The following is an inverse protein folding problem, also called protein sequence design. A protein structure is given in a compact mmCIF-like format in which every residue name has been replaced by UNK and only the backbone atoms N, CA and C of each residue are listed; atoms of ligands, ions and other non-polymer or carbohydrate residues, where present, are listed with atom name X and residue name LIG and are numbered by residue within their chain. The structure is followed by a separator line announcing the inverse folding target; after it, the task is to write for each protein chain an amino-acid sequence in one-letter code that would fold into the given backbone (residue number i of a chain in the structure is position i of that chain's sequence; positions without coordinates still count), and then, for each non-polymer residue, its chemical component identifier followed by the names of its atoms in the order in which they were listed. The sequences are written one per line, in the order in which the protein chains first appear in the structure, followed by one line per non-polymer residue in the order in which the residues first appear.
data_IF_118746164948
#
_entry.id   IF_118746164948
#
_cell.length_a   1.000
_cell.length_b   1.000
_cell.length_c   1.000
_cell.angle_alpha   90.00
_cell.angle_beta   90.00
_cell.angle_gamma   90.00
#
_symmetry.space_group_name_H-M   'P 1'
#
loop_
_entity.id
_entity.type
_entity.pdbx_description
1 polymer ?
#
# COMPACT_ATOMS: atom_id res chain seq x y z
N UNK A 1 47.65 57.16 55.65
CA UNK A 1 48.15 58.35 54.51
C UNK A 1 46.45 57.69 54.05
N UNK A 2 45.94 58.59 53.95
CA UNK A 2 45.27 60.13 53.36
C UNK A 2 45.37 59.55 52.05
N UNK A 3 44.26 60.59 51.42
CA UNK A 3 43.54 61.21 51.17
C UNK A 3 42.50 60.59 50.20
N UNK A 4 41.02 60.80 50.27
CA UNK A 4 40.18 62.35 50.23
C UNK A 4 39.67 62.38 48.70
N UNK A 5 38.47 62.69 49.03
CA UNK A 5 37.58 63.84 48.43
C UNK A 5 37.48 63.68 47.07
N UNK A 6 35.75 63.68 46.36
CA UNK A 6 35.18 64.89 45.86
C UNK A 6 34.28 64.54 45.27
N UNK A 7 32.89 64.35 45.43
CA UNK A 7 31.89 65.43 45.38
C UNK A 7 31.64 66.23 44.04
N UNK A 8 30.68 65.85 43.26
CA UNK A 8 30.11 66.73 42.44
C UNK A 8 28.87 66.47 41.67
N UNK A 9 27.79 66.44 42.23
CA UNK A 9 26.50 67.19 42.01
C UNK A 9 26.89 67.65 40.63
N UNK A 10 25.59 66.64 39.90
CA UNK A 10 24.58 67.63 39.58
C UNK A 10 23.20 66.66 38.87
N UNK A 11 21.86 67.79 38.67
CA UNK A 11 20.82 66.34 37.98
C UNK A 11 20.79 67.00 36.63
N UNK A 12 20.45 66.19 35.86
CA UNK A 12 19.46 66.12 34.64
C UNK A 12 18.16 65.60 34.51
N UNK A 13 17.28 65.93 34.64
CA UNK A 13 15.83 65.73 34.16
C UNK A 13 16.12 65.56 32.70
N UNK A 14 15.28 64.22 32.07
CA UNK A 14 15.11 64.03 30.82
C UNK A 14 14.46 62.81 30.98
N UNK A 15 12.69 63.25 30.48
CA UNK A 15 11.76 62.72 30.99
C UNK A 15 11.67 61.28 30.05
N UNK A 16 10.86 60.07 30.69
CA UNK A 16 10.96 59.00 29.85
C UNK A 16 10.04 59.60 28.40
N UNK A 17 10.61 59.28 27.57
CA UNK A 17 10.02 58.90 25.72
C UNK A 17 9.06 57.85 26.20
N UNK A 18 7.89 58.03 26.27
CA UNK A 18 6.98 57.32 25.92
C UNK A 18 6.88 56.60 24.40
N UNK A 19 7.82 55.22 24.60
CA UNK A 19 7.87 54.64 22.93
C UNK A 19 6.27 54.27 22.92
N UNK A 20 5.80 54.21 21.76
CA UNK A 20 4.68 53.65 21.81
C UNK A 20 4.41 52.61 22.26
N UNK A 21 4.02 51.37 23.19
CA UNK A 21 3.80 50.63 23.49
C UNK A 21 2.58 50.33 22.52
N UNK A 22 2.60 49.43 21.97
CA UNK A 22 1.99 49.08 21.14
C UNK A 22 0.98 48.05 21.98
N UNK A 23 -0.09 48.17 22.83
CA UNK A 23 -0.73 47.61 23.70
C UNK A 23 -1.59 46.52 22.38
N UNK A 24 -1.23 45.11 21.68
CA UNK A 24 -1.54 44.22 21.11
C UNK A 24 -2.89 43.92 22.29
N UNK A 25 -4.07 44.64 21.97
CA UNK A 25 -4.98 43.87 22.37
C UNK A 25 -5.35 42.82 22.61
N UNK A 26 -5.59 42.02 24.18
CA UNK A 26 -6.07 40.72 23.80
C UNK A 26 -7.57 40.41 23.33
N UNK A 27 -7.93 40.79 23.21
CA UNK A 27 -9.31 40.78 22.43
C UNK A 27 -8.91 40.13 20.37
N UNK A 28 -7.47 40.86 20.00
CA UNK A 28 -7.07 40.12 18.66
C UNK A 28 -6.22 38.57 19.31
N UNK A 29 -5.59 38.48 19.84
CA UNK A 29 -5.64 37.52 20.44
C UNK A 29 -6.27 36.10 20.30
N UNK A 30 -7.27 36.98 21.04
CA UNK A 30 -8.41 35.62 21.41
C UNK A 30 -9.21 35.41 19.81
N UNK A 31 -9.48 36.03 18.96
CA UNK A 31 -9.88 36.05 17.67
C UNK A 31 -8.83 35.34 16.93
N UNK A 32 -7.61 35.15 16.96
CA UNK A 32 -6.75 34.35 16.31
C UNK A 32 -6.78 33.00 16.63
N UNK A 33 -7.14 32.59 17.76
CA UNK A 33 -6.73 31.20 18.54
C UNK A 33 -8.01 30.17 18.03
N UNK A 34 -9.17 30.72 17.53
CA UNK A 34 -10.45 29.62 17.10
C UNK A 34 -10.20 29.35 15.50
N UNK A 35 -9.33 30.91 15.06
CA UNK A 35 -9.46 30.43 13.40
C UNK A 35 -8.26 29.74 13.64
N UNK A 36 -6.84 29.76 13.69
CA UNK A 36 -6.09 28.71 13.80
C UNK A 36 -6.23 27.32 14.29
N UNK A 37 -7.17 27.38 15.34
CA UNK A 37 -7.63 25.69 15.63
C UNK A 37 -8.47 24.88 14.50
N UNK A 38 -9.57 26.06 13.61
CA UNK A 38 -10.22 25.69 12.81
C UNK A 38 -9.42 25.19 11.54
N UNK A 39 -8.20 26.44 10.78
CA UNK A 39 -7.24 25.53 10.19
C UNK A 39 -6.60 24.79 10.00
N UNK A 40 -6.26 24.31 11.33
CA UNK A 40 -5.26 23.09 11.94
C UNK A 40 -6.01 21.63 11.51
N UNK A 41 -7.57 22.09 12.41
CA UNK A 41 -8.92 20.95 12.00
C UNK A 41 -8.67 20.71 10.66
N UNK A 42 -9.03 21.49 9.25
CA UNK A 42 -8.87 21.56 8.22
C UNK A 42 -7.91 20.80 7.55
N UNK A 43 -6.98 21.25 7.78
CA UNK A 43 -5.60 20.92 7.41
C UNK A 43 -5.37 18.88 7.87
N UNK A 44 -5.78 18.75 8.66
CA UNK A 44 -5.55 17.37 9.50
C UNK A 44 -6.51 16.63 8.59
N UNK A 45 -7.76 17.33 8.67
CA UNK A 45 -8.54 16.63 8.06
C UNK A 45 -8.72 16.25 6.37
N UNK A 46 -7.92 16.93 5.33
CA UNK A 46 -7.62 16.53 4.27
C UNK A 46 -6.74 15.83 3.77
N UNK A 47 -5.46 16.12 5.10
CA UNK A 47 -4.44 15.30 5.40
C UNK A 47 -4.82 13.61 5.70
N UNK A 48 -5.98 13.53 6.41
CA UNK A 48 -6.11 12.17 6.77
C UNK A 48 -7.21 11.81 5.81
N UNK A 49 -8.03 12.39 4.69
CA UNK A 49 -8.64 11.98 3.53
C UNK A 49 -7.90 11.79 2.47
N UNK A 50 -6.96 12.53 2.46
CA UNK A 50 -5.85 11.54 1.12
C UNK A 50 -5.26 10.48 1.76
N UNK A 51 -4.88 10.64 2.76
CA UNK A 51 -4.39 9.19 3.27
C UNK A 51 -5.05 8.20 3.26
N UNK A 52 -6.91 8.57 3.60
CA UNK A 52 -7.67 7.38 3.72
C UNK A 52 -7.82 6.86 2.00
N UNK A 53 -8.13 7.77 1.50
CA UNK A 53 -7.92 7.33 0.05
C UNK A 53 -6.48 6.46 -0.73
N UNK A 54 -5.69 6.96 -0.30
CA UNK A 54 -4.64 6.23 -1.14
C UNK A 54 -4.27 4.98 -0.34
N UNK A 55 -4.63 4.65 1.06
CA UNK A 55 -4.98 3.47 1.30
C UNK A 55 -5.76 2.71 0.86
N UNK A 56 -6.92 3.30 0.58
CA UNK A 56 -8.39 2.31 0.34
C UNK A 56 -7.49 1.90 -1.29
N UNK A 57 -6.55 2.64 -2.39
CA UNK A 57 -6.23 2.43 -3.72
C UNK A 57 -5.38 1.31 -3.23
N UNK A 58 -4.52 1.12 -1.95
CA UNK A 58 -3.26 0.30 -1.87
C UNK A 58 -3.68 -1.07 -1.19
N UNK A 59 -5.17 -0.76 -0.80
CA UNK A 59 -5.75 -1.89 -0.31
C UNK A 59 -5.79 -3.43 -1.71
N UNK A 60 -5.69 -4.79 -1.00
CA UNK A 60 -5.39 -5.68 -2.38
C UNK A 60 -7.36 -5.55 -2.22
N UNK A 61 -7.31 -5.44 -3.86
CA UNK A 61 -9.06 -6.32 -3.96
C UNK A 61 -9.17 -7.93 -3.46
N UNK A 62 -10.18 -7.53 -2.71
CA UNK A 62 -10.47 -8.88 -2.62
C UNK A 62 -10.56 -10.22 -3.32
N UNK A 63 -10.42 -9.92 -4.99
CA UNK A 63 -10.36 -10.54 -6.14
C UNK A 63 -9.00 -11.14 -6.28
N UNK A 64 -8.33 -9.83 -6.32
CA UNK A 64 -6.54 -10.34 -5.95
C UNK A 64 -6.15 -10.77 -4.98
N UNK A 65 -6.83 -11.02 -3.89
CA UNK A 65 -6.45 -11.90 -2.77
C UNK A 65 -7.17 -13.33 -3.19
N UNK A 66 -8.13 -13.47 -3.73
CA UNK A 66 -8.32 -14.62 -3.66
C UNK A 66 -7.58 -15.67 -5.20
N UNK A 67 -7.09 -14.42 -6.16
CA UNK A 67 -6.14 -15.59 -6.96
C UNK A 67 -5.45 -15.71 -6.39
N UNK A 68 -4.56 -15.18 -5.68
CA UNK A 68 -2.97 -15.19 -4.69
C UNK A 68 -3.84 -16.27 -3.77
N UNK A 69 -4.59 -16.53 -3.13
CA UNK A 69 -4.81 -17.30 -2.28
C UNK A 69 -5.31 -18.62 -2.93
N UNK A 70 -5.68 -18.62 -4.00
CA UNK A 70 -5.55 -19.88 -5.15
C UNK A 70 -4.37 -19.93 -5.47
N UNK A 71 -3.76 -19.55 -6.28
CA UNK A 71 -2.18 -19.90 -6.75
C UNK A 71 -1.23 -20.36 -5.57
N UNK A 72 -1.80 -20.09 -3.94
CA UNK A 72 -0.73 -20.63 -2.81
C UNK A 72 -1.31 -21.92 -3.11
N UNK A 73 -2.47 -22.40 -2.69
CA UNK A 73 -3.07 -23.62 -2.48
C UNK A 73 -2.52 -24.90 -3.22
N UNK A 74 -2.40 -24.28 -4.86
CA UNK A 74 -2.34 -24.96 -5.98
C UNK A 74 -0.89 -25.29 -6.04
N UNK A 75 -0.27 -24.48 -5.90
CA UNK A 75 1.39 -24.37 -5.49
C UNK A 75 1.75 -25.32 -4.49
N UNK A 76 0.89 -25.12 -3.44
CA UNK A 76 1.08 -25.98 -2.47
C UNK A 76 1.45 -28.13 -2.83
N UNK A 77 0.12 -28.20 -3.45
CA UNK A 77 -0.59 -29.22 -3.55
C UNK A 77 0.35 -29.67 -5.27
N UNK A 78 0.89 -29.04 -6.30
CA UNK A 78 1.63 -29.80 -7.38
C UNK A 78 3.00 -29.64 -6.90
N UNK A 79 3.68 -28.89 -6.08
CA UNK A 79 5.19 -28.76 -5.78
C UNK A 79 5.78 -30.23 -4.98
N UNK A 80 6.63 -30.42 -5.22
CA UNK A 80 7.31 -31.25 -4.52
C UNK A 80 9.28 -31.08 -4.44
N UNK A 81 9.76 -30.87 -3.11
CA UNK A 81 11.04 -29.98 -2.95
C UNK A 81 11.05 -28.94 -3.96
N UNK A 82 10.14 -28.36 -3.89
CA UNK A 82 10.95 -26.97 -4.42
C UNK A 82 10.54 -27.23 -5.78
N UNK A 83 10.24 -28.21 -6.96
CA UNK A 83 9.50 -28.25 -8.11
C UNK A 83 8.36 -28.98 -8.77
N UNK A 84 7.57 -27.88 -9.39
CA UNK A 84 6.31 -28.68 -9.94
C UNK A 84 6.10 -29.38 -10.78
N UNK A 85 5.16 -30.62 -10.43
CA UNK A 85 4.97 -31.80 -10.98
C UNK A 85 3.95 -31.59 -11.69
N UNK A 86 4.14 -31.25 -13.23
CA UNK A 86 3.21 -31.23 -14.07
C UNK A 86 1.47 -32.26 -13.77
N UNK A 87 2.00 -33.45 -13.84
CA UNK A 87 0.88 -34.45 -13.97
C UNK A 87 0.22 -34.46 -12.20
N UNK A 88 0.58 -33.92 -11.31
CA UNK A 88 -0.49 -33.54 -10.01
C UNK A 88 -1.19 -32.23 -10.32
N UNK A 89 -1.28 -31.80 -11.62
CA UNK A 89 -2.13 -30.84 -12.12
C UNK A 89 -3.54 -31.24 -12.51
N UNK A 90 -3.48 -32.44 -12.53
CA UNK A 90 -5.26 -33.40 -13.01
C UNK A 90 -5.71 -33.52 -11.87
N UNK A 91 -4.69 -33.41 -10.54
CA UNK A 91 -5.33 -33.67 -9.05
C UNK A 91 -5.92 -32.33 -8.43
N UNK A 92 -5.43 -31.34 -8.96
CA UNK A 92 -6.03 -30.19 -8.59
C UNK A 92 -7.51 -29.73 -8.88
N UNK A 93 -8.31 -29.40 -7.77
CA UNK A 93 -9.40 -28.73 -8.08
C UNK A 93 -9.46 -26.87 -7.70
N UNK A 94 -10.11 -26.43 -9.05
CA UNK A 94 -9.65 -25.27 -8.65
C UNK A 94 -10.33 -24.44 -7.88
N UNK A 95 -9.69 -23.55 -6.70
CA UNK A 95 -10.87 -23.20 -5.71
C UNK A 95 -11.95 -21.98 -6.12
N UNK A 96 -13.19 -22.27 -5.62
CA UNK A 96 -14.15 -21.09 -6.26
C UNK A 96 -14.99 -21.73 -7.42
N UNK A 97 -16.01 -20.87 -7.43
CA UNK A 97 -17.02 -21.29 -8.63
C UNK A 97 -16.76 -20.42 -10.20
N UNK A 98 -15.34 -19.64 -10.21
CA UNK A 98 -15.33 -19.13 -11.27
C UNK A 98 -13.32 -18.95 -11.45
N UNK A 99 -12.64 -20.41 -11.27
CA UNK A 99 -11.20 -20.27 -11.14
C UNK A 99 -10.54 -21.18 -12.06
N UNK A 100 -9.44 -20.35 -12.98
CA UNK A 100 -9.05 -21.28 -13.87
C UNK A 100 -7.28 -21.21 -13.61
N UNK A 101 -6.58 -22.54 -13.61
CA UNK A 101 -5.33 -22.66 -13.06
C UNK A 101 -4.50 -23.03 -14.56
N UNK A 102 -3.66 -22.15 -14.45
CA UNK A 102 -2.39 -21.95 -16.41
C UNK A 102 -1.29 -22.58 -14.97
N UNK A 103 -0.67 -23.50 -15.98
CA UNK A 103 0.98 -23.76 -15.97
C UNK A 103 1.45 -23.78 -17.31
N UNK A 104 2.48 -23.21 -17.53
CA UNK A 104 3.16 -22.99 -18.62
C UNK A 104 4.42 -23.03 -18.16
N UNK A 105 5.07 -23.68 -19.45
CA UNK A 105 6.77 -24.46 -19.23
C UNK A 105 7.12 -25.38 -20.44
N UNK A 106 8.24 -24.92 -20.84
CA UNK A 106 8.78 -25.86 -21.93
C UNK A 106 7.86 -25.70 -23.34
N UNK A 107 7.05 -24.77 -23.46
CA UNK A 107 6.10 -25.07 -24.39
C UNK A 107 5.21 -26.14 -24.47
N UNK A 108 5.19 -26.05 -23.10
CA UNK A 108 3.75 -27.04 -23.00
C UNK A 108 2.70 -26.30 -21.77
N UNK A 109 1.38 -26.67 -21.75
CA UNK A 109 -0.01 -25.82 -21.41
C UNK A 109 -0.93 -26.98 -20.38
N UNK A 110 -0.58 -26.81 -19.46
CA UNK A 110 -1.51 -27.69 -18.46
C UNK A 110 -2.62 -26.55 -18.00
N UNK A 111 -3.71 -27.05 -18.20
CA UNK A 111 -5.21 -25.90 -17.50
C UNK A 111 -5.95 -27.02 -16.44
N UNK A 112 -6.35 -26.50 -15.63
CA UNK A 112 -7.63 -26.45 -14.73
C UNK A 112 -8.57 -25.57 -14.46
N UNK A 113 -9.77 -25.69 -14.69
CA UNK A 113 -10.60 -24.77 -14.51
C UNK A 113 -12.17 -25.50 -13.81
N UNK A 114 -12.27 -24.64 -13.15
CA UNK A 114 -13.54 -24.87 -12.02
C UNK A 114 -14.85 -23.71 -12.11
N UNK A 115 -15.82 -24.55 -12.34
CA UNK A 115 -17.13 -23.56 -12.14
C UNK A 115 -17.35 -24.08 -13.74
N UNK A 116 -19.03 -23.82 -13.98
CA UNK A 116 -20.16 -23.35 -15.15
C UNK A 116 -19.85 -22.78 -16.09
N UNK A 117 -19.09 -21.81 -15.36
CA UNK A 117 -18.78 -20.32 -16.52
C UNK A 117 -16.99 -20.49 -16.49
N UNK A 118 -16.69 -21.36 -16.40
CA UNK A 118 -14.84 -21.34 -16.46
C UNK A 118 -14.38 -21.45 -17.72
N UNK A 119 -14.13 -20.10 -17.89
CA UNK A 119 -13.62 -19.67 -19.64
C UNK A 119 -12.44 -21.17 -20.01
N UNK A 120 -12.29 -20.85 -20.97
CA UNK A 120 -11.67 -22.06 -21.99
C UNK A 120 -10.45 -21.60 -22.12
N UNK A 121 -9.66 -22.84 -22.87
CA UNK A 121 -7.68 -21.98 -23.08
C UNK A 121 -7.45 -20.81 -22.94
N UNK A 122 -8.04 -20.16 -24.45
CA UNK A 122 -7.98 -19.07 -24.80
C UNK A 122 -8.15 -17.76 -24.08
N UNK A 123 -9.25 -17.98 -23.74
CA UNK A 123 -9.95 -17.39 -22.48
C UNK A 123 -9.48 -16.51 -21.03
N UNK A 124 -8.91 -18.00 -20.31
CA UNK A 124 -7.92 -17.14 -19.35
C UNK A 124 -7.16 -16.50 -19.62
N UNK A 125 -6.88 -15.57 -20.97
CA UNK A 125 -5.89 -14.81 -21.06
C UNK A 125 -6.43 -13.75 -21.58
N UNK A 126 -8.10 -13.40 -21.47
CA UNK A 126 -9.06 -12.33 -21.83
C UNK A 126 -8.53 -11.24 -20.51
N UNK A 127 -9.11 -9.92 -21.21
CA UNK A 127 -8.70 -9.17 -20.52
C UNK A 127 -10.13 -8.59 -19.65
N UNK A 128 -10.93 -9.22 -19.63
CA UNK A 128 -12.18 -9.80 -19.19
C UNK A 128 -11.95 -10.50 -17.55
N UNK A 129 -10.88 -11.12 -17.33
CA UNK A 129 -10.61 -11.10 -15.94
C UNK A 129 -10.18 -10.33 -14.98
N UNK A 130 -11.37 -10.62 -13.77
CA UNK A 130 -11.25 -9.65 -13.07
C UNK A 130 -9.87 -9.93 -11.87
N UNK A 131 -9.22 -10.67 -11.75
CA UNK A 131 -7.85 -10.77 -10.95
C UNK A 131 -7.07 -11.63 -11.13
N UNK A 132 -6.21 -11.33 -11.28
CA UNK A 132 -4.89 -12.63 -12.17
C UNK A 132 -3.82 -12.61 -11.48
N UNK A 133 -3.24 -13.55 -10.77
CA UNK A 133 -2.45 -13.86 -9.87
C UNK A 133 -1.14 -15.03 -10.85
N UNK A 134 0.06 -14.66 -10.75
CA UNK A 134 1.19 -15.22 -11.25
C UNK A 134 2.34 -15.48 -10.74
N UNK A 135 3.16 -16.55 -10.84
CA UNK A 135 4.07 -17.33 -10.34
C UNK A 135 5.17 -17.76 -10.67
N UNK A 136 6.60 -17.02 -10.90
CA UNK A 136 7.48 -18.00 -11.83
C UNK A 136 7.81 -19.21 -10.73
N UNK A 137 8.05 -20.41 -10.95
CA UNK A 137 8.25 -22.30 -10.68
C UNK A 137 9.48 -22.72 -11.68
N UNK A 138 9.72 -23.55 -10.97
CA UNK A 138 10.21 -24.38 -11.74
C UNK A 138 9.56 -25.77 -11.98
N UNK A 139 9.47 -26.06 -13.12
CA UNK A 139 8.97 -27.46 -13.59
C UNK A 139 9.49 -28.77 -14.29
N UNK A 140 9.22 -29.98 -13.59
CA UNK A 140 9.66 -31.08 -13.98
C UNK A 140 9.37 -31.25 -15.04
N UNK A 141 9.90 -31.09 -16.67
CA UNK A 141 9.28 -31.53 -17.58
C UNK A 141 9.40 -33.27 -18.32
N UNK A 142 10.76 -34.14 -17.40
CA UNK A 142 10.95 -35.02 -17.61
C UNK A 142 11.81 -35.44 -16.49
N UNK A 143 12.41 -36.63 -16.31
CA UNK A 143 13.02 -36.97 -15.47
C UNK A 143 14.37 -36.49 -15.74
N UNK A 144 14.97 -35.90 -14.52
CA UNK A 144 16.36 -35.44 -14.57
C UNK A 144 15.81 -33.47 -15.38
N UNK A 145 15.00 -33.59 -15.88
CA UNK A 145 15.00 -32.20 -16.54
C UNK A 145 13.90 -30.80 -16.24
N UNK A 146 14.18 -30.27 -15.75
CA UNK A 146 13.92 -29.37 -14.71
C UNK A 146 13.60 -27.93 -16.09
N UNK A 147 12.58 -26.87 -15.88
CA UNK A 147 12.78 -25.93 -17.09
C UNK A 147 11.89 -24.52 -15.96
N UNK A 148 12.22 -23.50 -16.54
CA UNK A 148 11.56 -22.28 -15.80
C UNK A 148 10.33 -22.48 -16.23
N UNK A 149 8.83 -22.56 -15.49
CA UNK A 149 7.57 -22.22 -15.76
C UNK A 149 6.65 -20.83 -15.64
N UNK A 150 5.71 -20.84 -15.72
CA UNK A 150 5.10 -19.89 -14.76
C UNK A 150 3.48 -20.29 -14.64
N UNK A 151 3.33 -19.92 -13.01
CA UNK A 151 1.90 -20.94 -12.20
C UNK A 151 1.42 -19.86 -12.65
N UNK A 152 0.08 -19.57 -13.04
CA UNK A 152 -1.56 -18.45 -12.98
C UNK A 152 -2.39 -19.12 -12.46
N UNK A 153 -2.91 -18.47 -11.63
CA UNK A 153 -4.66 -18.30 -11.15
C UNK A 153 -5.40 -16.80 -11.66
N UNK A 154 -6.20 -17.19 -12.39
CA UNK A 154 -7.18 -15.93 -12.82
C UNK A 154 -8.68 -16.28 -12.09
N UNK A 155 -9.37 -15.65 -11.90
CA UNK A 155 -10.48 -15.08 -11.17
C UNK A 155 -11.40 -14.71 -12.00
N UNK A 156 -12.58 -15.01 -12.51
CA UNK A 156 -13.98 -14.24 -13.14
C UNK A 156 -14.80 -14.27 -11.86
N UNK A 157 -15.77 -13.43 -12.47
CA UNK A 157 -17.08 -13.26 -12.35
C UNK A 157 -18.26 -13.38 -12.71
#
# INVERSE_FOLDING_TARGET
MSHSSARSDRPGTSGPAEGPTATFSTADRAAVEPTAALVAVVVVGLGLGLYAGAFADAAPDEDRSAATAALDRVEGTVTVGGVVDPARMRRVEAPGTATAIELEAGGERWLVASGPDAPGPPEVRSPDAVAVAERRVTVRVAPGRNVRGTLRAVVWR
#
